data_IF_753890674400
#
_entry.id   IF_753890674400
#
_cell.length_a   1.000
_cell.length_b   1.000
_cell.length_c   1.000
_cell.angle_alpha   90.00
_cell.angle_beta   90.00
_cell.angle_gamma   90.00
#
_symmetry.space_group_name_H-M   'P 1'
#
loop_
_entity.id
_entity.type
_entity.pdbx_description
1 polymer ?
#
# COMPACT_ATOMS: atom_id res chain seq x y z
N UNK A 1 -15.95 39.49 18.53
CA UNK A 1 -15.29 38.98 19.66
C UNK A 1 -15.87 37.67 19.69
N UNK A 2 -17.54 37.64 19.57
CA UNK A 2 -17.99 36.61 19.45
C UNK A 2 -18.09 35.09 18.53
N UNK A 3 -17.82 35.98 16.96
CA UNK A 3 -17.08 35.08 15.84
C UNK A 3 -15.43 34.47 16.08
N UNK A 4 -14.61 35.22 16.90
CA UNK A 4 -13.84 34.43 17.17
C UNK A 4 -13.51 33.47 18.28
N UNK A 5 -14.39 33.42 19.01
CA UNK A 5 -15.02 32.41 19.96
C UNK A 5 -15.66 31.14 19.46
N UNK A 6 -16.34 31.40 18.65
CA UNK A 6 -16.78 30.52 17.73
C UNK A 6 -15.88 30.21 16.86
N UNK A 7 -14.92 30.37 16.09
CA UNK A 7 -14.39 29.61 15.71
C UNK A 7 -13.56 28.73 16.26
N UNK A 8 -12.88 29.27 17.19
CA UNK A 8 -11.79 28.36 18.09
C UNK A 8 -12.63 27.61 18.35
N UNK A 9 -13.74 27.35 19.36
CA UNK A 9 -14.67 26.13 19.59
C UNK A 9 -15.02 25.41 18.49
N UNK A 10 -15.38 26.16 17.29
CA UNK A 10 -15.75 24.66 16.40
C UNK A 10 -14.41 23.77 16.10
N UNK A 11 -12.94 24.62 15.89
CA UNK A 11 -12.14 24.17 15.86
C UNK A 11 -11.43 23.33 16.85
N UNK A 12 -11.72 23.46 17.71
CA UNK A 12 -11.80 22.42 19.31
C UNK A 12 -12.35 21.20 19.05
N UNK A 13 -14.01 21.42 18.66
CA UNK A 13 -14.42 20.31 18.61
C UNK A 13 -13.84 19.21 17.37
N UNK A 14 -13.16 20.05 15.98
CA UNK A 14 -12.90 18.80 15.09
C UNK A 14 -11.60 18.52 15.43
N UNK A 15 -10.51 19.27 16.66
CA UNK A 15 -9.26 18.91 16.24
C UNK A 15 -9.43 17.84 17.52
N UNK A 16 -10.19 17.93 18.54
CA UNK A 16 -10.49 16.73 19.60
C UNK A 16 -10.96 15.65 18.67
N UNK A 17 -12.20 15.55 17.93
CA UNK A 17 -12.91 14.55 17.36
C UNK A 17 -11.84 13.72 16.38
N UNK A 18 -11.14 14.19 15.75
CA UNK A 18 -10.53 13.85 14.94
C UNK A 18 -9.38 13.53 15.49
N UNK A 19 -8.78 14.08 16.57
CA UNK A 19 -7.55 13.89 17.30
C UNK A 19 -7.52 12.35 18.18
N UNK A 20 -8.71 12.46 18.91
CA UNK A 20 -9.25 10.98 19.21
C UNK A 20 -9.60 9.93 18.73
N UNK A 21 -9.93 10.34 17.31
CA UNK A 21 -10.27 9.14 16.58
C UNK A 21 -9.01 8.05 16.12
N UNK A 22 -8.01 9.47 15.91
CA UNK A 22 -6.36 8.83 15.12
C UNK A 22 -5.60 8.20 16.46
N UNK A 23 -5.74 8.42 17.55
CA UNK A 23 -5.34 8.23 19.08
C UNK A 23 -5.60 7.22 18.97
N UNK A 24 -7.02 6.22 19.22
CA UNK A 24 -7.53 5.14 19.48
C UNK A 24 -7.69 4.07 18.54
N UNK A 25 -7.83 4.28 17.05
CA UNK A 25 -7.88 3.52 15.74
C UNK A 25 -6.76 3.94 14.62
N UNK A 26 -6.08 4.48 14.79
CA UNK A 26 -5.06 4.81 13.52
C UNK A 26 -4.05 3.59 13.84
N UNK A 27 -3.58 2.60 12.64
CA UNK A 27 -2.76 1.40 12.64
C UNK A 27 -1.27 1.64 13.06
N UNK A 28 -0.85 2.72 12.71
CA UNK A 28 0.56 2.98 12.72
C UNK A 28 0.61 3.67 14.16
N UNK A 29 1.67 3.72 14.88
CA UNK A 29 1.90 3.86 15.95
C UNK A 29 2.22 5.84 16.10
N UNK A 30 2.72 5.80 14.77
CA UNK A 30 2.93 7.60 14.45
C UNK A 30 1.56 8.40 14.42
N UNK A 31 0.46 7.46 13.86
CA UNK A 31 -0.74 7.89 13.46
C UNK A 31 -1.18 8.40 14.89
N UNK A 32 -1.09 7.70 16.07
CA UNK A 32 -1.67 7.79 17.29
C UNK A 32 -0.73 8.70 17.78
N UNK A 33 0.28 9.03 17.64
CA UNK A 33 1.15 9.70 18.03
C UNK A 33 0.62 11.39 17.86
N UNK A 34 0.19 11.38 16.28
CA UNK A 34 -0.60 12.46 16.24
C UNK A 34 -1.50 12.89 16.53
N UNK A 35 -2.45 12.00 16.43
CA UNK A 35 -3.62 11.94 17.27
C UNK A 35 -3.81 12.85 18.50
N UNK A 36 -2.83 12.63 19.76
CA UNK A 36 -2.31 12.89 20.87
C UNK A 36 -2.05 14.31 20.67
N UNK A 37 -1.14 14.91 19.29
CA UNK A 37 -0.70 16.31 19.07
C UNK A 37 -1.99 16.93 19.23
N UNK A 38 -2.97 16.25 17.83
CA UNK A 38 -4.41 16.96 17.71
C UNK A 38 -5.53 16.95 18.96
N UNK A 39 -5.14 16.34 19.42
CA UNK A 39 -6.01 16.55 21.24
C UNK A 39 -5.36 17.58 22.37
N UNK A 40 -4.33 17.96 22.26
CA UNK A 40 -3.59 18.42 23.14
C UNK A 40 -3.71 19.80 22.31
N UNK A 41 -3.51 19.97 21.03
CA UNK A 41 -3.99 21.32 20.44
C UNK A 41 -5.16 21.81 20.36
N UNK A 42 -5.97 20.95 20.42
CA UNK A 42 -7.63 20.98 20.89
C UNK A 42 -7.98 21.60 21.86
N UNK A 43 -7.26 20.93 23.32
CA UNK A 43 -7.28 21.71 24.09
C UNK A 43 -6.63 22.91 24.15
N UNK A 44 -5.56 23.37 24.05
CA UNK A 44 -4.76 24.66 23.89
C UNK A 44 -5.70 25.90 23.24
N UNK A 45 -6.40 25.38 21.82
CA UNK A 45 -7.56 26.56 21.09
C UNK A 45 -8.73 26.59 22.19
N UNK A 46 -9.42 25.28 22.98
CA UNK A 46 -10.49 25.89 23.82
C UNK A 46 -9.49 26.55 24.81
N UNK A 47 -8.43 26.32 25.52
CA UNK A 47 -8.07 27.45 26.26
C UNK A 47 -8.05 29.12 25.98
N UNK A 48 -7.40 29.26 24.52
CA UNK A 48 -7.50 29.98 23.50
C UNK A 48 -8.79 30.48 23.63
N UNK A 49 -9.84 30.55 23.60
CA UNK A 49 -11.59 30.28 23.23
C UNK A 49 -11.98 31.51 24.79
N UNK A 50 -11.77 30.41 25.84
CA UNK A 50 -11.84 31.01 27.24
C UNK A 50 -11.02 32.46 27.52
N UNK A 51 -9.39 32.49 27.21
CA UNK A 51 -9.05 33.26 27.33
C UNK A 51 -9.21 34.59 26.51
N UNK A 52 -10.31 34.17 25.85
CA UNK A 52 -10.39 35.40 24.39
C UNK A 52 -11.48 35.79 25.35
N UNK A 53 -12.84 35.35 25.91
CA UNK A 53 -13.72 35.38 26.38
C UNK A 53 -13.06 36.62 28.04
N UNK A 54 -12.44 35.68 28.27
CA UNK A 54 -12.04 36.74 29.88
C UNK A 54 -11.19 38.08 29.37
N UNK A 55 -10.41 37.97 28.13
CA UNK A 55 -9.57 39.43 27.92
C UNK A 55 -10.62 40.84 27.42
N UNK A 56 -12.16 39.68 27.15
CA UNK A 56 -12.69 41.09 26.89
C UNK A 56 -13.86 41.41 27.47
N UNK A 57 -14.21 40.31 28.38
CA UNK A 57 -15.45 40.77 29.48
C UNK A 57 -14.79 40.68 30.55
N UNK A 58 -14.07 39.81 31.56
CA UNK A 58 -13.85 39.75 32.96
C UNK A 58 -12.48 40.01 33.33
N UNK A 59 -11.60 39.70 32.55
CA UNK A 59 -10.26 40.32 32.92
C UNK A 59 -9.75 40.00 34.10
N UNK A 60 -10.33 38.98 34.52
CA UNK A 60 -9.86 38.15 35.61
C UNK A 60 -7.91 37.10 35.90
N UNK A 61 -7.87 36.97 34.42
CA UNK A 61 -6.18 36.74 34.40
C UNK A 61 -5.48 37.61 33.80
N UNK A 62 -4.27 37.98 34.28
CA UNK A 62 -3.42 39.54 33.53
C UNK A 62 -2.60 38.69 32.62
N UNK A 63 -2.85 37.32 31.75
CA UNK A 63 -2.06 36.88 30.78
C UNK A 63 -3.09 36.03 29.46
N UNK A 64 -4.22 36.30 30.19
CA UNK A 64 -5.31 35.78 29.15
C UNK A 64 -5.02 36.61 27.70
N UNK A 65 -4.65 37.89 27.47
CA UNK A 65 -4.11 38.29 25.70
C UNK A 65 -3.83 37.28 25.67
N UNK A 66 -2.06 36.93 26.04
CA UNK A 66 -1.20 35.96 25.65
C UNK A 66 -2.03 34.64 25.28
N UNK A 67 -2.31 34.01 26.44
CA UNK A 67 -3.42 32.76 26.14
C UNK A 67 -4.20 33.14 24.87
N UNK A 68 -5.07 34.23 24.54
CA UNK A 68 -5.51 33.60 23.36
C UNK A 68 -5.12 33.67 22.04
N UNK A 69 -4.16 34.88 22.12
CA UNK A 69 -3.13 34.85 20.82
C UNK A 69 -2.54 33.78 20.47
N UNK A 70 -1.61 32.43 21.54
CA UNK A 70 -1.04 31.38 21.22
C UNK A 70 -2.32 30.30 21.22
N UNK A 71 -3.61 30.66 21.40
CA UNK A 71 -5.02 29.42 20.96
C UNK A 71 -4.97 29.81 19.49
N UNK A 72 -5.26 31.30 19.01
CA UNK A 72 -5.96 31.42 17.86
C UNK A 72 -4.46 31.04 16.92
N UNK A 73 -3.38 31.49 17.33
CA UNK A 73 -1.96 31.02 16.53
C UNK A 73 -2.12 29.35 16.33
N UNK A 74 -1.88 29.00 17.30
CA UNK A 74 -2.26 26.71 17.33
C UNK A 74 -3.34 26.76 16.06
N UNK A 75 -4.56 27.05 16.35
CA UNK A 75 -5.65 27.26 15.66
C UNK A 75 -5.52 27.41 14.15
N UNK A 76 -5.19 28.55 13.84
CA UNK A 76 -4.14 28.75 12.42
C UNK A 76 -3.53 27.81 11.63
N UNK A 77 -2.40 27.79 12.90
CA UNK A 77 -1.51 26.30 12.00
C UNK A 77 -2.32 25.01 11.37
N UNK A 78 -2.62 24.81 12.55
CA UNK A 78 -3.73 23.31 12.39
C UNK A 78 -4.25 23.14 11.52
N UNK A 79 -5.12 24.50 11.71
CA UNK A 79 -6.13 24.57 10.54
C UNK A 79 -5.81 24.62 9.03
N UNK A 80 -4.56 24.98 8.90
CA UNK A 80 -3.79 25.06 7.45
C UNK A 80 -3.17 23.47 6.90
N UNK A 81 -2.52 23.17 8.00
CA UNK A 81 -1.87 21.97 7.89
C UNK A 81 -3.43 20.44 7.29
N UNK A 82 -4.62 21.11 8.29
CA UNK A 82 -5.38 19.67 7.80
C UNK A 82 -6.54 20.23 6.26
N UNK A 83 -6.35 21.70 6.56
CA UNK A 83 -6.83 22.22 4.54
C UNK A 83 -5.88 21.64 3.65
N UNK A 84 -4.78 21.80 4.10
CA UNK A 84 -3.67 21.25 2.76
C UNK A 84 -3.72 20.27 2.85
N UNK A 85 -3.84 19.05 3.34
CA UNK A 85 -4.07 17.79 3.57
C UNK A 85 -5.56 17.22 3.09
N UNK A 86 -6.63 17.80 3.51
CA UNK A 86 -8.15 17.45 2.47
C UNK A 86 -8.21 17.74 1.47
N UNK A 87 -7.31 19.11 1.09
CA UNK A 87 -7.02 19.66 -0.52
C UNK A 87 -6.62 18.63 -1.63
N UNK A 88 -5.20 18.00 -1.03
CA UNK A 88 -4.76 17.39 -1.07
C UNK A 88 -5.20 15.67 -1.93
N UNK A 89 -5.44 15.64 -0.56
CA UNK A 89 -6.00 13.95 -0.26
C UNK A 89 -7.56 13.61 -0.40
N UNK A 90 -8.04 14.79 0.02
CA UNK A 90 -9.61 14.50 0.06
C UNK A 90 -10.40 14.44 -0.77
N UNK A 91 -11.31 14.23 -1.05
CA UNK A 91 -12.49 13.62 -2.00
C UNK A 91 -14.03 14.85 -1.65
N UNK A 92 -13.98 14.93 -0.49
CA UNK A 92 -15.21 15.37 0.16
C UNK A 92 -15.27 17.03 -0.05
N UNK A 93 -16.07 17.59 -0.88
CA UNK A 93 -15.87 19.27 -1.31
C UNK A 93 -16.59 20.23 -0.13
N UNK A 94 -17.07 19.13 0.73
CA UNK A 94 -17.65 19.79 2.48
C UNK A 94 -16.45 19.78 2.85
N UNK A 95 -15.67 19.19 3.33
CA UNK A 95 -14.46 19.14 4.29
C UNK A 95 -13.50 20.08 4.19
N UNK A 96 -13.20 20.29 2.29
CA UNK A 96 -12.50 21.53 1.92
C UNK A 96 -13.01 22.98 1.99
N UNK A 97 -13.98 22.87 1.99
CA UNK A 97 -14.54 24.38 2.18
C UNK A 97 -14.62 24.50 3.74
N UNK A 98 -15.34 23.90 4.62
CA UNK A 98 -15.06 23.99 5.94
C UNK A 98 -13.51 24.28 6.63
N UNK A 99 -12.44 23.48 6.54
CA UNK A 99 -11.14 23.72 6.59
C UNK A 99 -10.51 24.78 6.13
N UNK A 100 -10.85 25.48 4.71
CA UNK A 100 -10.80 26.53 4.15
C UNK A 100 -11.32 28.03 4.72
N UNK A 101 -12.47 27.60 5.20
CA UNK A 101 -13.37 28.88 6.36
C UNK A 101 -12.34 28.60 7.64
N UNK A 102 -12.57 27.58 8.17
CA UNK A 102 -12.10 27.87 9.53
C UNK A 102 -10.13 27.75 9.39
N UNK A 103 -9.65 28.05 8.59
CA UNK A 103 -8.33 28.23 8.66
C UNK A 103 -8.19 29.79 8.18
N UNK A 104 -9.07 30.58 7.13
CA UNK A 104 -9.38 31.81 7.20
C UNK A 104 -9.54 32.74 8.58
N UNK A 105 -10.91 32.21 8.96
CA UNK A 105 -11.26 32.38 10.45
C UNK A 105 -10.55 32.61 11.25
N UNK A 106 -9.35 31.25 11.89
CA UNK A 106 -8.54 31.22 12.76
C UNK A 106 -7.25 32.23 12.23
N UNK A 107 -6.70 32.57 11.29
CA UNK A 107 -5.77 33.66 10.43
C UNK A 107 -6.63 35.38 10.79
N UNK A 108 -7.79 35.67 10.41
CA UNK A 108 -8.37 36.44 10.89
C UNK A 108 -8.85 37.37 12.35
N UNK A 109 -9.31 35.52 13.57
CA UNK A 109 -8.83 35.45 14.68
C UNK A 109 -7.62 35.99 15.36
N UNK A 110 -5.98 35.50 14.78
CA UNK A 110 -5.26 35.90 15.16
C UNK A 110 -4.81 36.75 14.92
N UNK A 111 -4.79 37.58 13.60
CA UNK A 111 -4.89 39.50 13.00
C UNK A 111 -5.69 40.18 14.69
N UNK A 112 -6.66 39.82 14.37
CA UNK A 112 -7.95 40.87 15.32
C UNK A 112 -7.24 40.49 16.89
N UNK A 113 -6.80 39.48 17.51
CA UNK A 113 -6.03 39.28 19.05
C UNK A 113 -5.00 40.19 18.66
N UNK A 114 -3.97 40.28 17.99
CA UNK A 114 -2.65 40.62 17.69
C UNK A 114 -2.82 42.31 17.65
N UNK A 115 -3.80 42.72 17.38
CA UNK A 115 -4.06 44.09 17.10
C UNK A 115 -4.51 45.30 18.14
N UNK A 116 -4.75 44.34 19.34
CA UNK A 116 -5.80 44.57 20.65
C UNK A 116 -3.98 44.72 21.41
N UNK A 117 -3.42 45.13 20.80
CA UNK A 117 -1.94 45.48 21.56
C UNK A 117 -1.48 44.86 22.79
N UNK A 118 -1.33 43.23 22.93
CA UNK A 118 -1.55 42.30 23.73
C UNK A 118 -0.29 42.04 24.10
N UNK A 119 0.26 42.77 25.79
CA UNK A 119 1.69 42.89 26.11
C UNK A 119 2.13 41.31 26.31
N UNK A 120 3.66 41.19 25.21
CA UNK A 120 4.20 39.79 25.76
C UNK A 120 4.92 39.59 26.66
N UNK A 121 4.82 39.15 28.29
CA UNK A 121 6.00 39.05 28.85
C UNK A 121 7.12 38.15 28.08
N UNK A 122 8.25 38.44 28.21
CA UNK A 122 9.34 37.61 27.94
C UNK A 122 9.18 36.97 26.41
N UNK A 123 9.37 38.25 25.29
CA UNK A 123 8.58 37.54 24.09
C UNK A 123 9.23 36.52 23.62
N UNK A 124 10.70 36.58 23.70
CA UNK A 124 11.53 35.21 23.37
C UNK A 124 11.38 33.70 23.78
N UNK A 125 10.20 33.75 24.95
CA UNK A 125 9.99 32.47 25.55
C UNK A 125 8.79 31.78 25.13
N UNK A 126 7.64 33.08 25.06
CA UNK A 126 6.88 32.77 23.85
C UNK A 126 6.95 32.44 23.00
N UNK A 127 7.67 32.56 21.97
CA UNK A 127 8.38 32.57 20.62
C UNK A 127 8.90 31.08 20.55
N UNK A 128 9.49 30.88 22.31
CA UNK A 128 9.79 29.24 22.09
C UNK A 128 9.00 28.21 21.56
N UNK A 129 8.28 28.85 22.75
CA UNK A 129 6.83 27.84 23.22
C UNK A 129 5.82 27.51 22.04
N UNK A 130 6.08 28.69 21.51
CA UNK A 130 5.12 28.45 20.23
C UNK A 130 5.55 27.97 19.01
N UNK A 131 6.88 28.60 18.43
CA UNK A 131 7.56 27.79 17.63
C UNK A 131 8.34 26.33 17.81
N UNK A 132 8.81 25.52 18.65
CA UNK A 132 9.27 24.50 19.20
C UNK A 132 7.96 23.81 18.57
N UNK A 133 6.89 23.64 19.39
CA UNK A 133 5.74 22.74 18.42
C UNK A 133 5.29 22.92 17.30
N UNK A 134 5.23 23.82 17.30
CA UNK A 134 4.51 23.99 15.46
C UNK A 134 6.10 23.68 14.34
N UNK A 135 7.33 23.66 14.66
CA UNK A 135 8.02 23.03 13.97
C UNK A 135 7.87 21.19 14.10
N UNK A 136 8.05 20.80 15.16
CA UNK A 136 7.73 19.76 15.60
C UNK A 136 6.38 19.09 15.12
N UNK A 137 5.52 19.61 14.99
CA UNK A 137 3.96 19.24 14.03
C UNK A 137 4.31 19.61 12.80
N UNK A 138 5.09 20.46 11.88
CA UNK A 138 5.43 20.42 10.85
C UNK A 138 6.41 18.96 10.47
N UNK A 139 7.32 19.03 11.22
CA UNK A 139 8.06 17.65 11.22
C UNK A 139 7.59 16.49 10.98
N UNK A 140 6.74 16.29 12.05
CA UNK A 140 6.35 15.03 11.91
C UNK A 140 4.93 14.91 10.91
N UNK A 141 4.40 15.91 10.27
CA UNK A 141 3.72 15.99 9.57
C UNK A 141 4.62 15.90 7.88
N UNK A 142 5.63 15.96 7.54
CA UNK A 142 6.07 15.70 6.62
C UNK A 142 7.28 14.46 6.64
N UNK A 143 7.34 13.96 7.78
CA UNK A 143 7.86 12.91 7.74
C UNK A 143 6.60 11.64 7.64
N UNK A 144 5.30 12.03 8.33
CA UNK A 144 4.35 10.71 7.86
C UNK A 144 4.04 11.11 6.45
N UNK A 145 3.82 12.11 5.68
CA UNK A 145 3.19 12.34 4.22
C UNK A 145 4.08 12.57 3.16
N UNK A 146 5.44 12.74 3.38
CA UNK A 146 6.65 12.94 2.63
C UNK A 146 7.92 12.01 2.83
N UNK A 147 7.88 11.45 3.88
CA UNK A 147 9.02 10.20 4.01
C UNK A 147 8.99 9.11 4.15
N UNK A 148 7.63 8.64 5.20
CA UNK A 148 7.37 7.30 5.67
C UNK A 148 6.51 6.67 4.62
N UNK A 149 6.05 7.25 3.21
CA UNK A 149 5.33 6.49 2.37
C UNK A 149 6.06 5.78 1.82
N UNK A 150 7.56 6.71 1.51
CA UNK A 150 9.06 6.42 0.12
C UNK A 150 9.65 5.26 0.80
N UNK A 151 9.73 5.26 2.16
CA UNK A 151 10.57 3.92 3.15
C UNK A 151 10.21 2.57 2.50
N UNK A 152 11.33 2.22 1.57
CA UNK A 152 11.03 0.85 1.11
C UNK A 152 11.05 -0.16 2.65
N UNK A 153 9.30 -0.67 3.30
CA UNK A 153 9.94 -1.53 3.92
C UNK A 153 10.66 -2.60 3.68
N UNK A 154 10.99 -3.98 4.66
CA UNK A 154 11.57 -5.19 4.62
C UNK A 154 10.28 -5.48 3.87
N UNK A 155 10.26 -6.53 2.92
CA UNK A 155 9.17 -7.34 2.38
C UNK A 155 9.10 -8.93 2.16
N UNK A 156 8.22 -9.57 2.67
CA UNK A 156 8.32 -10.75 2.52
C UNK A 156 8.96 -11.20 1.63
N UNK A 157 9.87 -13.07 1.87
CA UNK A 157 10.95 -13.68 1.47
C UNK A 157 10.35 -14.84 1.13
N UNK A 158 10.16 -15.10 -0.54
CA UNK A 158 9.18 -16.30 -0.85
C UNK A 158 10.63 -17.61 -1.51
N UNK A 159 10.92 -18.73 -1.14
CA UNK A 159 11.32 -19.32 -1.74
C UNK A 159 10.61 -20.68 -2.12
N UNK A 160 11.32 -21.34 -3.16
CA UNK A 160 10.97 -22.61 -3.70
C UNK A 160 12.02 -23.64 -3.98
N UNK A 161 11.49 -25.17 -3.90
CA UNK A 161 12.71 -26.47 -3.28
C UNK A 161 11.67 -26.96 -4.20
N UNK A 162 12.51 -27.75 -5.06
CA UNK A 162 11.60 -28.80 -6.03
C UNK A 162 11.96 -30.47 -5.37
N UNK A 163 11.53 -31.15 -5.08
CA UNK A 163 11.66 -32.56 -4.27
C UNK A 163 12.11 -33.41 -5.32
N UNK A 164 12.63 -34.90 -5.18
CA UNK A 164 12.79 -35.61 -6.16
C UNK A 164 11.48 -36.27 -6.91
N UNK A 165 11.32 -35.93 -7.86
CA UNK A 165 10.43 -36.25 -9.25
C UNK A 165 10.11 -37.76 -8.81
N UNK A 166 8.74 -38.05 -9.17
CA UNK A 166 8.19 -39.97 -8.23
C UNK A 166 7.81 -40.36 -9.67
N UNK A 167 7.75 -41.55 -10.19
CA UNK A 167 7.02 -42.06 -11.53
C UNK A 167 5.78 -42.76 -10.63
N UNK A 168 4.75 -42.87 -11.16
CA UNK A 168 3.39 -43.55 -10.57
C UNK A 168 3.93 -45.10 -11.01
N UNK A 169 2.97 -45.71 -10.42
CA UNK A 169 3.13 -47.20 -10.34
C UNK A 169 2.94 -47.87 -12.05
N UNK A 170 1.75 -47.66 -12.46
CA UNK A 170 1.88 -47.83 -13.54
C UNK A 170 2.43 -47.26 -15.09
N UNK A 171 3.73 -46.60 -14.68
CA UNK A 171 4.89 -45.95 -15.04
C UNK A 171 4.21 -44.96 -15.85
N UNK A 172 2.91 -44.72 -16.41
CA UNK A 172 1.96 -43.37 -17.20
C UNK A 172 2.41 -42.21 -16.60
N UNK A 173 2.80 -41.69 -15.88
CA UNK A 173 3.13 -39.95 -15.26
C UNK A 173 3.93 -40.12 -14.17
N UNK A 174 4.15 -39.32 -13.86
CA UNK A 174 5.22 -38.82 -12.79
C UNK A 174 4.74 -37.35 -11.72
N UNK A 175 5.33 -36.99 -11.26
CA UNK A 175 5.05 -36.32 -10.29
C UNK A 175 5.76 -35.39 -9.82
N UNK A 176 6.30 -34.22 -9.11
CA UNK A 176 7.19 -33.03 -8.89
C UNK A 176 6.85 -32.87 -7.80
N UNK A 177 7.18 -33.21 -6.60
CA UNK A 177 6.79 -32.30 -5.47
C UNK A 177 7.41 -30.98 -5.15
N UNK A 178 6.76 -30.03 -5.33
CA UNK A 178 7.63 -28.59 -5.06
C UNK A 178 6.93 -27.84 -3.13
N UNK A 179 7.88 -27.82 -2.87
CA UNK A 179 7.77 -26.70 -1.40
C UNK A 179 7.59 -25.21 -1.53
N UNK A 180 7.14 -24.48 -1.33
CA UNK A 180 6.76 -23.02 -1.13
C UNK A 180 6.98 -22.39 0.04
N UNK A 181 7.98 -21.87 0.95
CA UNK A 181 8.36 -20.89 2.18
C UNK A 181 8.16 -19.32 1.71
N UNK A 182 7.29 -19.17 2.86
CA UNK A 182 6.95 -17.67 2.63
C UNK A 182 7.88 -16.98 4.24
N UNK A 183 8.75 -16.13 4.23
CA UNK A 183 9.57 -15.57 5.24
C UNK A 183 9.03 -14.60 5.56
N UNK A 184 7.95 -14.19 6.42
CA UNK A 184 8.79 -12.15 6.57
C UNK A 184 9.71 -12.21 8.14
N UNK A 185 10.46 -11.57 7.51
CA UNK A 185 11.95 -11.15 8.52
C UNK A 185 11.44 -9.74 8.98
N UNK A 186 10.58 -9.34 8.96
CA UNK A 186 10.09 -7.64 9.06
C UNK A 186 9.51 -7.65 10.25
N UNK A 187 9.83 -6.35 11.14
CA UNK A 187 9.36 -5.97 12.31
C UNK A 187 7.37 -5.81 12.31
N UNK A 188 7.05 -5.76 10.88
CA UNK A 188 5.16 -5.48 10.36
C UNK A 188 4.78 -6.92 10.08
N UNK A 189 3.31 -6.76 10.68
CA UNK A 189 3.05 -7.71 9.75
C UNK A 189 2.72 -7.51 8.24
N UNK A 190 2.17 -7.98 7.41
CA UNK A 190 1.55 -8.25 6.08
C UNK A 190 0.04 -9.01 5.94
N UNK A 191 -1.05 -8.52 5.45
CA UNK A 191 -1.97 -9.27 4.46
C UNK A 191 -1.80 -9.40 3.27
N UNK A 192 -1.97 -10.98 2.99
CA UNK A 192 -2.06 -11.76 1.52
C UNK A 192 -2.37 -11.03 0.38
N UNK A 193 -2.65 -10.28 -0.41
CA UNK A 193 -3.50 -9.74 -1.35
C UNK A 193 -4.08 -10.54 -2.61
N UNK A 194 -3.02 -11.46 -2.97
CA UNK A 194 -2.79 -12.83 -3.63
C UNK A 194 -1.51 -13.31 -3.69
N UNK A 195 -1.61 -14.60 -3.66
CA UNK A 195 -0.27 -15.19 -3.94
C UNK A 195 -0.72 -16.93 -5.14
N UNK A 196 0.43 -16.76 -5.85
CA UNK A 196 0.11 -17.91 -6.82
C UNK A 196 1.45 -18.74 -7.30
N UNK A 197 0.84 -19.66 -7.57
CA UNK A 197 2.72 -20.76 -7.94
C UNK A 197 1.95 -20.85 -9.39
N UNK A 198 3.05 -21.28 -10.35
CA UNK A 198 2.91 -21.70 -11.52
C UNK A 198 3.53 -22.49 -12.06
N UNK A 199 3.51 -23.37 -13.04
CA UNK A 199 4.62 -24.20 -13.16
C UNK A 199 4.05 -23.85 -14.52
N UNK A 200 5.52 -24.13 -15.41
CA UNK A 200 5.67 -23.93 -17.12
C UNK A 200 6.45 -24.89 -17.45
N UNK A 201 5.54 -25.22 -18.99
CA UNK A 201 6.49 -26.78 -19.59
C UNK A 201 6.96 -25.97 -20.93
N UNK A 202 8.63 -26.25 -21.29
CA UNK A 202 9.67 -26.00 -21.98
C UNK A 202 9.79 -27.15 -22.87
N UNK A 203 10.09 -26.53 -24.41
CA UNK A 203 10.49 -27.44 -24.88
C UNK A 203 12.06 -27.05 -25.34
N UNK A 204 12.78 -27.76 -24.87
CA UNK A 204 14.38 -27.42 -25.16
C UNK A 204 15.09 -27.74 -26.30
N UNK A 205 15.41 -26.99 -27.66
CA UNK A 205 15.81 -27.49 -28.59
C UNK A 205 17.16 -27.99 -28.46
N UNK A 206 16.97 -29.75 -28.51
CA UNK A 206 18.78 -29.69 -28.66
C UNK A 206 19.07 -30.52 -30.12
N UNK A 207 20.62 -30.10 -29.75
CA UNK A 207 21.80 -29.65 -31.18
C UNK A 207 22.60 -31.16 -31.52
N UNK A 208 22.61 -31.79 -32.22
CA UNK A 208 23.70 -32.80 -32.44
C UNK A 208 24.65 -31.93 -32.74
N UNK A 209 24.98 -30.46 -32.57
CA UNK A 209 26.27 -30.00 -33.02
C UNK A 209 26.55 -28.90 -31.65
N UNK A 210 27.78 -28.96 -31.72
CA UNK A 210 28.41 -27.73 -30.65
C UNK A 210 28.10 -26.50 -31.03
N UNK A 211 26.92 -25.65 -30.75
CA UNK A 211 26.45 -24.57 -31.37
C UNK A 211 26.61 -23.31 -30.21
N UNK A 212 27.76 -23.32 -28.83
CA UNK A 212 28.23 -22.74 -28.29
C UNK A 212 28.25 -21.13 -28.71
N UNK A 213 29.60 -21.06 -29.92
CA UNK A 213 29.98 -20.48 -30.48
C UNK A 213 29.11 -19.40 -31.01
N UNK A 214 28.18 -20.06 -31.78
CA UNK A 214 27.01 -19.57 -32.45
C UNK A 214 26.09 -18.83 -31.61
N UNK A 215 25.34 -19.61 -30.35
CA UNK A 215 24.35 -18.82 -29.84
C UNK A 215 25.12 -18.01 -29.01
N UNK A 216 26.22 -18.22 -28.50
CA UNK A 216 26.93 -16.35 -28.14
C UNK A 216 27.13 -15.46 -28.81
N UNK A 217 27.31 -15.50 -30.13
CA UNK A 217 27.01 -14.45 -31.14
C UNK A 217 25.61 -14.07 -31.36
N UNK A 218 24.40 -14.89 -31.35
CA UNK A 218 23.03 -15.01 -31.43
C UNK A 218 22.89 -13.99 -29.95
N UNK A 219 22.79 -14.59 -29.10
CA UNK A 219 22.91 -14.09 -27.78
C UNK A 219 23.15 -12.40 -27.60
N UNK A 220 24.81 -12.21 -28.18
CA UNK A 220 25.27 -11.23 -27.33
C UNK A 220 24.23 -10.01 -28.88
N UNK A 221 24.24 -10.52 -30.03
CA UNK A 221 23.65 -9.51 -31.15
C UNK A 221 22.26 -8.92 -30.14
N UNK A 222 21.56 -10.43 -29.58
CA UNK A 222 20.16 -10.00 -29.39
C UNK A 222 20.29 -8.80 -27.84
N UNK A 223 21.37 -9.00 -27.02
CA UNK A 223 21.63 -8.85 -25.79
C UNK A 223 21.63 -6.89 -26.34
N UNK A 224 22.08 -6.86 -27.17
CA UNK A 224 22.44 -5.69 -27.69
C UNK A 224 20.78 -4.96 -28.11
N UNK A 225 20.05 -5.13 -28.57
CA UNK A 225 18.86 -4.90 -29.24
C UNK A 225 17.61 -4.80 -28.30
N UNK A 226 18.50 -5.66 -27.24
CA UNK A 226 17.29 -5.67 -25.91
C UNK A 226 17.62 -4.50 -24.63
N UNK A 227 19.18 -4.35 -25.06
CA UNK A 227 19.75 -3.82 -23.72
C UNK A 227 18.82 -2.16 -22.96
N UNK A 228 18.26 -1.22 -24.03
CA UNK A 228 17.31 -0.81 -23.62
C UNK A 228 16.32 -0.96 -22.93
N UNK A 229 15.58 -2.22 -23.09
CA UNK A 229 14.02 -2.55 -22.50
C UNK A 229 13.47 -3.06 -21.56
N UNK A 230 14.89 -4.13 -20.68
CA UNK A 230 14.87 -4.72 -19.45
C UNK A 230 16.15 -5.71 -18.69
N UNK A 231 16.62 -5.35 -18.18
CA UNK A 231 17.78 -6.60 -17.29
C UNK A 231 16.86 -8.14 -16.88
N UNK A 232 15.34 -8.11 -17.41
CA UNK A 232 14.94 -8.96 -17.29
C UNK A 232 14.47 -9.58 -18.75
N UNK A 233 14.93 -9.64 -20.18
CA UNK A 233 14.95 -10.35 -21.20
C UNK A 233 15.72 -11.30 -22.18
N UNK A 234 16.19 -11.70 -20.62
CA UNK A 234 17.44 -13.30 -21.11
C UNK A 234 16.05 -14.12 -21.15
N UNK A 235 15.07 -13.73 -20.51
CA UNK A 235 13.98 -15.28 -20.30
C UNK A 235 13.53 -14.90 -21.77
N UNK A 236 12.80 -13.70 -22.64
CA UNK A 236 12.30 -14.30 -24.09
C UNK A 236 13.46 -14.99 -25.05
N UNK A 237 14.34 -15.18 -24.98
CA UNK A 237 15.23 -15.80 -25.96
C UNK A 237 14.90 -17.15 -25.97
N UNK A 238 14.35 -17.62 -24.64
CA UNK A 238 13.37 -19.39 -24.53
C UNK A 238 12.22 -19.28 -24.70
N UNK A 239 12.40 -20.04 -25.93
CA UNK A 239 10.52 -19.98 -26.39
C UNK A 239 9.71 -20.01 -24.95
N UNK A 240 8.74 -19.29 -25.46
CA UNK A 240 8.23 -19.13 -23.96
C UNK A 240 7.36 -20.60 -23.64
N UNK A 241 7.50 -20.68 -22.58
CA UNK A 241 7.18 -22.05 -21.67
C UNK A 241 4.84 -22.12 -22.00
N UNK A 242 4.68 -23.25 -21.92
CA UNK A 242 3.29 -23.36 -21.85
C UNK A 242 3.03 -23.71 -20.70
N UNK A 243 1.95 -23.32 -19.73
CA UNK A 243 1.50 -23.22 -18.76
C UNK A 243 0.51 -24.44 -18.44
N UNK A 244 1.41 -25.30 -17.50
CA UNK A 244 0.93 -26.51 -17.22
C UNK A 244 0.17 -26.59 -16.19
N UNK A 245 0.34 -26.02 -14.70
CA UNK A 245 -0.91 -26.04 -13.87
C UNK A 245 0.15 -24.43 -13.06
N UNK A 246 -1.46 -23.56 -12.21
CA UNK A 246 -1.60 -22.71 -11.85
C UNK A 246 -2.53 -22.95 -10.20
N UNK A 247 -2.09 -22.33 -9.66
CA UNK A 247 -2.96 -21.88 -8.40
C UNK A 247 -2.80 -21.06 -7.30
N UNK A 248 -3.69 -20.89 -6.36
CA UNK A 248 -3.02 -19.84 -5.64
C UNK A 248 -2.63 -20.67 -4.29
N UNK A 249 -1.67 -20.31 -3.78
CA UNK A 249 -0.89 -21.12 -2.68
C UNK A 249 -1.45 -20.81 -1.24
N UNK A 250 -2.10 -19.29 -1.11
CA UNK A 250 -2.50 -18.21 0.18
C UNK A 250 -3.84 -17.75 -0.28
N UNK A 251 -4.48 -18.15 0.25
CA UNK A 251 -5.63 -16.86 0.28
C UNK A 251 -6.03 -16.13 0.10
N UNK A 252 -6.55 -15.14 -0.42
CA UNK A 252 -6.73 -13.36 -0.33
C UNK A 252 -7.48 -12.74 1.15
N UNK A 253 -6.54 -12.25 1.73
CA UNK A 253 -7.30 -11.62 3.09
C UNK A 253 -6.17 -12.53 4.13
N UNK A 254 -5.77 -13.86 4.04
CA UNK A 254 -5.01 -14.20 4.78
C UNK A 254 -3.82 -13.18 5.24
N UNK A 255 -3.19 -13.59 6.35
CA UNK A 255 -1.66 -12.37 6.89
C UNK A 255 -0.78 -13.76 7.36
N UNK A 256 0.27 -12.33 7.50
CA UNK A 256 1.97 -13.53 7.94
C UNK A 256 2.24 -12.10 8.84
N UNK A 257 2.58 -12.76 9.97
CA UNK A 257 2.78 -11.52 11.42
C UNK A 257 4.26 -11.13 11.02
N UNK A 258 4.72 -10.20 12.01
CA UNK A 258 6.28 -10.09 11.97
C UNK A 258 6.80 -11.44 12.53
N UNK A 259 8.40 -11.29 11.65
CA UNK A 259 9.20 -12.37 12.07
C UNK A 259 7.82 -14.21 12.34
N UNK A 260 7.60 -14.37 11.43
CA UNK A 260 7.01 -15.81 10.93
C UNK A 260 7.27 -16.21 9.79
N UNK A 261 6.50 -17.70 9.39
CA UNK A 261 6.53 -18.19 8.20
C UNK A 261 5.69 -18.90 7.75
N UNK A 262 5.29 -19.67 6.61
CA UNK A 262 4.69 -20.30 6.63
C UNK A 262 4.98 -21.22 5.05
N UNK A 263 4.69 -21.99 5.15
CA UNK A 263 5.12 -23.55 3.79
C UNK A 263 4.45 -24.10 3.16
N UNK A 264 3.92 -24.43 2.28
CA UNK A 264 2.92 -24.53 1.73
C UNK A 264 3.84 -26.29 0.62
N UNK A 265 3.25 -27.21 0.29
CA UNK A 265 3.71 -28.58 -0.08
C UNK A 265 2.77 -28.94 -1.41
N UNK A 266 2.83 -28.77 -2.82
CA UNK A 266 2.17 -28.84 -4.02
C UNK A 266 2.89 -29.97 -4.44
N UNK A 267 2.07 -30.70 -5.96
CA UNK A 267 2.78 -31.45 -6.62
C UNK A 267 2.09 -31.40 -8.03
N UNK A 268 3.17 -30.80 -8.61
CA UNK A 268 3.04 -30.97 -10.66
C UNK A 268 3.12 -32.44 -11.32
N UNK A 269 1.69 -32.57 -11.43
CA UNK A 269 2.18 -34.02 -12.46
C UNK A 269 1.87 -33.69 -13.88
N UNK A 270 2.57 -34.82 -14.68
CA UNK A 270 2.48 -34.77 -16.30
C UNK A 270 2.29 -36.40 -16.78
N UNK A 271 1.88 -36.21 -17.55
CA UNK A 271 1.87 -37.47 -18.36
C UNK A 271 3.42 -38.24 -18.75
N UNK A 272 4.17 -39.14 -18.77
CA UNK A 272 5.36 -39.73 -19.52
C UNK A 272 5.38 -39.60 -20.70
N UNK A 273 4.57 -39.24 -21.59
CA UNK A 273 5.05 -38.99 -22.94
C UNK A 273 4.69 -37.54 -23.31
N UNK A 274 4.70 -36.46 -22.19
CA UNK A 274 4.48 -34.97 -22.20
C UNK A 274 5.74 -34.53 -23.35
N UNK A 275 5.28 -33.71 -23.95
CA UNK A 275 6.40 -33.38 -25.22
C UNK A 275 7.56 -32.42 -24.79
N UNK A 276 7.24 -32.00 -23.27
CA UNK A 276 7.92 -30.85 -22.51
C UNK A 276 9.07 -31.16 -22.00
N UNK A 277 10.46 -30.88 -22.26
CA UNK A 277 12.12 -31.45 -21.77
C UNK A 277 12.48 -30.73 -20.37
N UNK A 278 11.60 -29.61 -19.75
CA UNK A 278 12.13 -28.76 -19.07
C UNK A 278 10.53 -28.42 -18.32
N UNK A 279 10.83 -27.81 -17.04
CA UNK A 279 9.62 -27.40 -16.30
C UNK A 279 10.44 -26.46 -15.38
N UNK A 280 9.56 -25.14 -15.25
CA UNK A 280 9.99 -23.95 -14.53
C UNK A 280 9.01 -23.58 -13.87
N UNK A 281 9.18 -23.32 -12.14
CA UNK A 281 8.42 -23.34 -11.20
C UNK A 281 8.80 -21.37 -11.11
N UNK A 282 7.56 -21.16 -11.02
CA UNK A 282 7.11 -19.63 -10.42
C UNK A 282 6.42 -19.79 -9.26
N UNK A 283 6.71 -18.91 -8.20
CA UNK A 283 5.97 -18.34 -7.29
C UNK A 283 5.63 -16.76 -6.98
N UNK A 284 4.91 -16.15 -7.07
CA UNK A 284 4.52 -14.91 -6.40
C UNK A 284 3.52 -14.77 -5.72
N UNK A 285 3.65 -13.45 -4.58
CA UNK A 285 2.38 -13.06 -3.90
C UNK A 285 3.21 -11.54 -3.71
N UNK A 286 1.39 -11.00 -3.94
CA UNK A 286 1.51 -9.66 -3.24
C UNK A 286 0.93 -9.24 -1.96
N UNK A 287 1.55 -8.14 -1.19
CA UNK A 287 1.01 -7.71 0.30
C UNK A 287 0.58 -6.40 0.69
N UNK A 288 0.16 -6.34 1.39
CA UNK A 288 -0.09 -4.93 2.17
C UNK A 288 -0.08 -4.86 3.54
N UNK A 289 0.95 -3.79 3.75
CA UNK A 289 1.33 -3.84 5.17
C UNK A 289 0.11 -3.82 5.98
N UNK A 290 0.44 -4.15 7.16
CA UNK A 290 -0.67 -4.04 8.50
C UNK A 290 -0.87 -2.85 9.09
N UNK A 291 0.59 -2.12 9.24
CA UNK A 291 0.48 -0.67 9.67
C UNK A 291 -0.15 0.38 8.81
N UNK A 292 -0.34 0.49 7.55
CA UNK A 292 -0.84 1.22 6.67
C UNK A 292 -1.98 0.32 5.85
N UNK A 293 -2.68 -0.66 6.30
CA UNK A 293 -3.79 -1.25 5.48
C UNK A 293 -4.40 -2.34 6.36
N UNK A 294 -5.52 -1.65 6.40
CA UNK A 294 -6.89 -2.84 7.10
C UNK A 294 -7.95 -3.03 6.42
N UNK A 295 -7.50 -4.19 6.01
CA UNK A 295 -9.05 -5.07 5.06
C UNK A 295 -10.00 -5.44 5.54
N UNK A 296 -11.36 -5.14 5.04
CA UNK A 296 -12.53 -6.01 5.50
C UNK A 296 -12.63 -7.60 5.00
N UNK A 297 -12.69 -8.58 5.08
CA UNK A 297 -12.65 -9.80 4.43
C UNK A 297 -12.80 -9.64 3.06
N UNK A 298 -12.48 -10.51 2.22
CA UNK A 298 -12.53 -10.46 0.94
C UNK A 298 -14.03 -11.48 0.34
N UNK A 299 -14.78 -10.24 -0.18
CA UNK A 299 -16.07 -11.16 -0.34
C UNK A 299 -15.46 -12.22 -1.59
N UNK A 300 -16.87 -13.19 -2.08
CA UNK A 300 -16.88 -14.28 -2.56
C UNK A 300 -15.89 -13.99 -4.12
N UNK A 301 -15.37 -14.37 -4.49
CA UNK A 301 -14.75 -14.58 -6.19
C UNK A 301 -15.69 -14.64 -7.16
N UNK A 302 -15.63 -13.24 -8.27
CA UNK A 302 -16.38 -13.56 -9.16
C UNK A 302 -14.74 -13.68 -10.36
N UNK A 303 -15.50 -14.31 -11.56
CA UNK A 303 -14.72 -14.79 -12.44
C UNK A 303 -14.90 -14.26 -14.18
N UNK A 304 -14.15 -13.74 -15.01
CA UNK A 304 -14.27 -13.46 -15.77
C UNK A 304 -14.93 -14.33 -16.95
N UNK A 305 -14.71 -15.57 -17.20
CA UNK A 305 -15.70 -16.19 -18.08
C UNK A 305 -17.01 -16.75 -17.56
N UNK A 306 -17.46 -16.18 -16.01
CA UNK A 306 -19.03 -16.38 -15.72
C UNK A 306 -19.46 -15.11 -16.45
N UNK A 307 -19.04 -13.97 -15.42
CA UNK A 307 -19.46 -12.61 -15.30
C UNK A 307 -19.08 -11.92 -16.65
N UNK A 308 -18.20 -12.18 -17.36
CA UNK A 308 -17.49 -11.18 -18.56
C UNK A 308 -17.25 -9.57 -17.62
N UNK A 309 -16.86 -9.56 -16.56
CA UNK A 309 -16.49 -7.94 -15.76
C UNK A 309 -15.43 -7.50 -15.64
N UNK A 310 -14.28 -9.18 -16.26
CA UNK A 310 -12.96 -8.15 -16.05
C UNK A 310 -12.68 -7.09 -16.78
N UNK A 311 -12.06 -5.76 -16.05
CA UNK A 311 -11.55 -5.01 -17.31
C UNK A 311 -10.98 -5.55 -18.17
N UNK A 312 -10.66 -5.09 -19.35
CA UNK A 312 -9.86 -5.09 -20.86
C UNK A 312 -8.62 -5.32 -20.56
N UNK A 313 -7.80 -4.64 -19.72
CA UNK A 313 -6.76 -4.66 -19.30
C UNK A 313 -6.07 -5.31 -18.35
N UNK A 314 -7.24 -6.48 -17.89
CA UNK A 314 -6.38 -7.59 -16.79
C UNK A 314 -6.90 -8.97 -17.69
N UNK A 315 -7.87 -9.03 -18.49
CA UNK A 315 -7.90 -9.97 -19.28
C UNK A 315 -7.46 -9.45 -21.31
N UNK A 316 -7.23 -10.65 -21.58
CA UNK A 316 -6.66 -11.13 -22.86
C UNK A 316 -7.36 -12.51 -23.71
N UNK A 317 -7.76 -12.09 -25.04
CA UNK A 317 -8.14 -13.51 -25.67
C UNK A 317 -7.68 -14.79 -25.20
N UNK A 318 -6.48 -15.10 -24.40
CA UNK A 318 -6.08 -16.04 -24.07
C UNK A 318 -5.85 -16.25 -22.93
N UNK A 319 -6.23 -15.37 -21.71
CA UNK A 319 -6.55 -15.85 -20.70
C UNK A 319 -7.81 -15.44 -19.74
N UNK A 320 -7.77 -16.22 -18.30
CA UNK A 320 -8.83 -16.26 -17.53
C UNK A 320 -8.67 -15.59 -16.08
N UNK A 321 -9.08 -15.11 -15.77
CA UNK A 321 -9.30 -14.05 -14.34
C UNK A 321 -9.96 -14.10 -13.24
N UNK A 322 -9.60 -14.44 -12.39
CA UNK A 322 -10.22 -14.69 -10.86
C UNK A 322 -10.33 -13.10 -10.22
N UNK A 323 -11.23 -12.95 -9.27
CA UNK A 323 -10.96 -11.41 -9.20
C UNK A 323 -11.90 -11.25 -7.82
N UNK A 324 -10.80 -11.15 -6.88
CA UNK A 324 -11.37 -10.84 -5.45
C UNK A 324 -11.21 -9.67 -4.75
N UNK A 325 -12.02 -9.20 -4.31
CA UNK A 325 -12.73 -7.47 -3.57
C UNK A 325 -13.11 -7.55 -2.34
N UNK A 326 -11.96 -6.64 -1.00
CA UNK A 326 -12.28 -6.19 0.21
C UNK A 326 -12.39 -4.66 0.14
N UNK A 327 -13.21 -4.28 0.98
CA UNK A 327 -13.25 -2.82 1.31
C UNK A 327 -12.05 -2.53 2.23
N UNK A 328 -11.01 -1.51 1.95
CA UNK A 328 -9.93 -0.68 2.51
C UNK A 328 -10.49 0.54 3.53
N UNK A 329 -10.10 0.08 5.00
CA UNK A 329 -10.23 1.01 5.76
C UNK A 329 -9.28 2.09 5.73
N UNK A 330 -9.22 3.43 5.89
CA UNK A 330 -8.53 4.49 6.11
C UNK A 330 -7.50 4.42 7.12
N UNK A 331 -6.40 4.83 7.04
CA UNK A 331 -5.28 4.60 8.55
C UNK A 331 -5.53 5.81 9.36
N UNK A 332 -6.57 7.11 8.65
CA UNK A 332 -6.47 8.13 9.97
C UNK A 332 -7.78 8.51 9.84
N UNK A 333 -8.30 9.33 10.74
CA UNK A 333 -9.47 9.53 11.18
C UNK A 333 -10.13 11.07 9.86
N UNK A 334 -9.43 11.55 9.45
CA UNK A 334 -9.21 12.53 8.43
C UNK A 334 -9.44 11.80 7.00
N UNK A 335 -8.44 11.06 6.78
CA UNK A 335 -9.06 10.53 5.61
C UNK A 335 -10.13 9.45 5.44
N UNK A 336 -10.56 9.57 6.55
CA UNK A 336 -11.79 8.11 6.96
C UNK A 336 -13.52 8.73 6.51
N UNK A 337 -13.31 10.24 7.04
CA UNK A 337 -14.43 11.12 7.13
C UNK A 337 -14.20 12.06 5.97
N UNK A 338 -13.37 12.10 4.97
CA UNK A 338 -13.12 13.08 3.75
C UNK A 338 -12.57 12.30 2.24
N UNK A 339 -12.57 10.86 2.83
CA UNK A 339 -12.18 10.48 1.23
C UNK A 339 -13.64 9.28 1.12
N UNK A 340 -13.63 9.61 -0.07
CA UNK A 340 -14.65 8.03 -0.47
C UNK A 340 -13.90 6.76 0.25
N UNK A 341 -15.11 6.02 -0.49
CA UNK A 341 -14.35 4.63 0.23
C UNK A 341 -13.69 3.59 -1.27
N UNK A 342 -12.22 3.77 -0.93
CA UNK A 342 -11.71 2.69 -1.54
C UNK A 342 -11.86 1.23 -1.31
N UNK A 343 -11.72 0.42 -2.48
CA UNK A 343 -11.02 -0.98 -2.61
C UNK A 343 -9.80 -1.66 -3.11
N UNK A 344 -9.76 -2.77 -1.95
CA UNK A 344 -8.72 -3.30 -2.70
C UNK A 344 -9.41 -4.41 -4.06
N UNK A 345 -9.04 -4.39 -4.99
CA UNK A 345 -9.60 -5.42 -6.07
C UNK A 345 -7.95 -6.53 -6.47
N UNK A 346 -8.02 -7.64 -6.15
CA UNK A 346 -6.53 -8.67 -6.98
C UNK A 346 -7.45 -8.95 -8.00
N UNK A 347 -6.45 -9.17 -9.00
CA UNK A 347 -6.84 -9.95 -10.47
C UNK A 347 -5.62 -11.11 -10.19
N UNK A 348 -6.50 -12.25 -10.17
CA UNK A 348 -5.60 -13.29 -10.46
C UNK A 348 -5.48 -13.67 -11.67
N UNK A 349 -4.78 -13.58 -12.45
CA UNK A 349 -4.71 -14.09 -13.97
C UNK A 349 -3.61 -15.05 -14.33
N UNK A 350 -4.25 -15.84 -15.23
CA UNK A 350 -3.79 -17.34 -15.69
C UNK A 350 -4.11 -17.36 -17.38
N UNK A 351 -3.02 -17.63 -18.08
CA UNK A 351 -3.51 -17.90 -19.30
C UNK A 351 -2.14 -18.96 -19.93
N UNK A 352 -1.78 -19.26 -21.12
CA UNK A 352 -1.35 -19.85 -21.71
C UNK A 352 0.03 -19.70 -21.69
N UNK A 353 0.71 -18.44 -20.96
CA UNK A 353 2.16 -17.90 -21.22
C UNK A 353 1.89 -17.34 -19.27
N UNK A 354 1.46 -17.69 -18.52
CA UNK A 354 1.86 -17.91 -17.40
C UNK A 354 0.96 -17.64 -16.50
N UNK A 355 0.52 -17.08 -15.12
CA UNK A 355 -0.12 -16.51 -14.17
C UNK A 355 1.18 -15.75 -13.27
N UNK A 356 -0.28 -14.52 -12.92
CA UNK A 356 0.41 -13.44 -11.89
C UNK A 356 -0.75 -13.02 -10.94
N UNK A 357 -0.51 -12.17 -10.22
CA UNK A 357 -1.77 -11.39 -9.25
C UNK A 357 -1.47 -9.81 -9.45
N UNK A 358 -2.37 -9.42 -9.41
CA UNK A 358 -2.29 -7.76 -9.39
C UNK A 358 -3.11 -7.21 -8.61
N UNK A 359 -2.40 -6.69 -7.41
CA UNK A 359 -3.69 -5.72 -6.69
C UNK A 359 -3.73 -4.33 -7.41
N UNK A 360 -4.95 -3.72 -6.96
CA UNK A 360 -5.33 -2.25 -7.33
C UNK A 360 -6.31 -1.91 -6.19
N UNK A 361 -6.24 -0.52 -6.20
CA UNK A 361 -6.98 0.39 -5.04
C UNK A 361 -7.49 0.86 -5.67
N UNK A 362 -8.74 0.99 -5.91
CA UNK A 362 -9.35 2.02 -6.48
C UNK A 362 -11.28 2.42 -6.03
N UNK A 363 -11.72 3.25 -5.96
CA UNK A 363 -13.04 4.19 -5.85
C UNK A 363 -14.16 3.15 -6.08
N UNK A 364 -15.04 2.60 -6.09
CA UNK A 364 -16.36 2.33 -6.45
C UNK A 364 -16.80 2.79 -7.84
N UNK A 365 -16.61 1.98 -8.66
CA UNK A 365 -17.37 2.52 -9.95
C UNK A 365 -15.87 2.52 -11.08
N UNK A 366 -14.84 2.52 -10.43
CA UNK A 366 -13.92 3.10 -11.71
C UNK A 366 -12.69 1.57 -11.74
N UNK A 367 -12.89 0.43 -10.98
CA UNK A 367 -12.38 -0.61 -11.20
C UNK A 367 -11.92 -0.48 -12.30
N UNK A 368 -12.57 -0.49 -13.51
CA UNK A 368 -12.09 -0.91 -15.19
C UNK A 368 -10.99 0.53 -15.72
N UNK A 369 -10.52 1.25 -14.85
CA UNK A 369 -9.92 2.82 -15.34
C UNK A 369 -8.31 1.79 -15.30
N UNK A 370 -7.52 2.54 -16.04
CA UNK A 370 -6.07 2.11 -16.06
C UNK A 370 -5.24 3.12 -15.47
N UNK A 371 -5.29 3.36 -14.04
CA UNK A 371 -4.67 4.11 -13.31
C UNK A 371 -3.28 4.29 -14.56
N UNK A 372 -2.56 6.01 -13.94
CA UNK A 372 -0.91 6.36 -14.57
C UNK A 372 -0.17 5.63 -13.92
N UNK A 373 0.75 5.79 -14.57
CA UNK A 373 2.14 5.38 -13.42
C UNK A 373 1.99 5.76 -12.03
N UNK A 374 2.15 7.12 -11.72
CA UNK A 374 2.61 7.91 -11.26
C UNK A 374 0.97 7.49 -10.13
N UNK A 375 -0.11 6.93 -10.48
CA UNK A 375 -1.17 7.13 -9.57
C UNK A 375 -0.83 5.58 -8.87
N UNK A 376 -0.58 4.79 -9.78
CA UNK A 376 -0.16 3.35 -9.16
C UNK A 376 0.97 3.42 -8.15
N UNK A 377 1.83 4.16 -8.65
CA UNK A 377 3.26 4.34 -7.37
C UNK A 377 2.85 5.06 -6.21
N UNK A 378 1.56 5.60 -6.30
CA UNK A 378 1.10 6.36 -4.93
C UNK A 378 0.25 5.29 -4.08
N UNK A 379 -0.67 4.47 -5.08
CA UNK A 379 -1.21 3.87 -4.10
C UNK A 379 -0.22 2.82 -3.71
N UNK A 380 0.27 2.26 -4.28
CA UNK A 380 1.38 0.80 -4.08
C UNK A 380 2.18 1.89 -2.65
N UNK A 381 2.53 3.03 -2.85
CA UNK A 381 3.23 3.89 -1.46
C UNK A 381 2.40 4.06 -0.28
N UNK A 382 1.26 4.10 -0.33
CA UNK A 382 0.17 4.72 0.75
C UNK A 382 -0.26 3.79 1.40
N UNK A 383 -0.41 2.37 0.66
CA UNK A 383 -0.99 1.11 1.36
C UNK A 383 -0.21 0.00 1.45
N UNK A 384 1.36 0.34 1.45
CA UNK A 384 2.69 -0.18 1.47
C UNK A 384 2.46 -1.65 1.05
N UNK A 385 1.93 -1.24 -0.53
CA UNK A 385 1.65 -2.81 -1.54
C UNK A 385 3.52 -3.15 -2.04
N UNK A 386 3.76 -4.67 -1.65
CA UNK A 386 5.13 -5.07 -2.10
C UNK A 386 4.61 -6.31 -2.61
N UNK A 387 5.59 -6.71 -3.62
CA UNK A 387 5.46 -8.02 -4.28
C UNK A 387 6.37 -8.68 -4.09
N UNK A 388 6.69 -10.21 -4.00
CA UNK A 388 7.88 -10.60 -3.87
C UNK A 388 7.66 -12.01 -4.94
N UNK A 389 8.52 -12.40 -5.39
CA UNK A 389 9.04 -13.27 -6.33
C UNK A 389 9.79 -14.16 -6.13
N UNK A 390 9.47 -15.87 -6.45
CA UNK A 390 10.80 -16.25 -6.50
C UNK A 390 10.56 -17.26 -7.72
N UNK A 391 11.91 -17.70 -8.39
CA UNK A 391 11.97 -18.47 -9.41
C UNK A 391 12.65 -17.60 -10.67
N UNK A 392 12.56 -18.55 -12.35
CA UNK A 392 12.55 -20.00 -12.24
C UNK A 392 13.29 -20.86 -11.23
N UNK A 393 12.42 -21.77 -10.71
CA UNK A 393 12.96 -23.03 -10.27
C UNK A 393 13.19 -23.81 -11.25
N UNK A 394 14.06 -24.41 -12.24
CA UNK A 394 14.56 -25.06 -13.27
C UNK A 394 14.78 -26.53 -12.90
N UNK A 395 13.77 -27.85 -13.84
CA UNK A 395 14.05 -28.84 -13.75
C UNK A 395 13.82 -29.52 -14.88
N UNK A 396 15.20 -30.63 -15.24
CA UNK A 396 15.13 -31.43 -16.85
C UNK A 396 14.33 -32.41 -15.70
N UNK A 397 13.53 -33.10 -17.56
CA UNK A 397 13.01 -33.61 -17.45
C UNK A 397 13.48 -35.32 -17.94
N UNK A 398 14.72 -35.31 -18.30
CA UNK A 398 15.45 -36.08 -19.38
C UNK A 398 15.68 -37.72 -18.45
N UNK A 399 16.44 -37.13 -17.34
CA UNK A 399 16.34 -38.42 -16.48
C UNK A 399 15.20 -38.96 -15.70
N UNK A 400 13.95 -38.19 -15.74
CA UNK A 400 12.35 -39.09 -15.64
C UNK A 400 12.15 -39.51 -16.93
N UNK A 401 12.10 -39.05 -17.83
CA UNK A 401 11.85 -39.97 -19.46
C UNK A 401 12.99 -41.14 -19.84
N UNK A 402 14.07 -40.92 -19.21
CA UNK A 402 14.92 -42.34 -19.60
C UNK A 402 14.10 -43.23 -18.89
N UNK A 403 13.60 -43.32 -17.64
CA UNK A 403 13.39 -44.40 -16.32
C UNK A 403 11.96 -45.10 -17.42
N UNK A 404 11.87 -44.96 -18.60
CA UNK A 404 10.56 -45.55 -19.13
C UNK A 404 10.82 -46.79 -19.77
#
# INVERSE_FOLDING_TARGET
>A
MASIVLVLMVTTFYLVWFGLGDFMESLAFSGRITGAVLVAVGVGTFLGALAVFDFQFTRCFPNSGLVALIGTVAAFVTNLMLALAVIQDGDSTLYKVLWSLLTAGSAWAAVMVWRTRVEIPAPKRVAAAVVVPSVLELANFGYQHLYQPFQHGARPLITITTGKAMVSQDRKRFAVPVEIKLENHSDVGFYVLGAEFHAMGEKVPVSSKDRLRDKWRSDSEQHRAFRERSALSRREIHDAGQLVMAEPWLDPGDWIEANDGFSMRTVVQLPMNTSYDHLAFYATASFGRKDRLALEHFGGAAYSWKNGKAPSWATSDDSDTVIFRARVHENNAIDKHTRDHRYMTVYWRFGKHGAGVLPTVTRKGEEGRTGSAEESSEVVSRYGIVDADAGPIEQTLWEIKSRR
#
